data_IF_902832795032
#
_entry.id   IF_902832795032
#
_cell.length_a   1.000
_cell.length_b   1.000
_cell.length_c   1.000
_cell.angle_alpha   90.00
_cell.angle_beta   90.00
_cell.angle_gamma   90.00
#
_symmetry.space_group_name_H-M   'P 1'
#
loop_
_entity.id
_entity.type
_entity.pdbx_description
1 polymer ?
#
# COMPACT_ATOMS: atom_id res chain seq x y z
N UNK A 1 5.12 1.95 14.55
CA UNK A 1 4.79 1.85 13.59
C UNK A 1 6.06 1.69 12.54
N UNK A 2 6.16 0.14 12.36
CA UNK A 2 7.06 -0.05 10.94
C UNK A 2 7.55 0.97 10.44
N UNK A 3 9.21 1.14 9.98
CA UNK A 3 9.41 1.76 8.67
C UNK A 3 8.86 2.03 7.39
N UNK A 4 9.24 0.69 7.20
CA UNK A 4 8.42 0.25 6.03
C UNK A 4 6.75 0.41 6.00
N UNK A 5 6.07 0.22 6.74
CA UNK A 5 4.71 0.73 6.66
C UNK A 5 4.22 2.18 6.45
N UNK A 6 5.28 3.20 7.24
CA UNK A 6 5.39 4.91 7.23
C UNK A 6 5.83 5.31 5.42
N UNK A 7 6.98 3.90 5.00
CA UNK A 7 7.52 4.75 3.60
C UNK A 7 6.41 4.16 2.83
N UNK A 8 5.82 3.68 2.99
CA UNK A 8 4.27 2.80 1.46
C UNK A 8 3.21 3.77 1.79
N UNK A 9 2.98 4.15 3.22
CA UNK A 9 1.61 5.09 3.20
C UNK A 9 2.11 6.97 2.87
N UNK A 10 3.36 6.77 2.99
CA UNK A 10 3.73 7.94 2.53
C UNK A 10 3.83 8.52 0.71
N UNK A 11 4.43 6.71 0.27
CA UNK A 11 4.54 7.05 -0.80
C UNK A 11 2.94 6.82 -1.73
N UNK A 12 1.98 6.10 -1.08
CA UNK A 12 0.71 6.59 -1.55
C UNK A 12 0.21 7.93 -1.53
N UNK A 13 0.63 8.31 -0.19
CA UNK A 13 -0.05 9.52 -0.01
C UNK A 13 0.33 10.88 -0.87
N UNK A 14 1.56 10.69 -1.27
CA UNK A 14 2.31 11.60 -2.55
C UNK A 14 1.72 11.69 -3.93
N UNK A 15 0.94 10.30 -4.12
CA UNK A 15 0.36 10.31 -5.67
C UNK A 15 -1.28 10.96 -5.71
N UNK A 16 -1.26 11.85 -7.04
CA UNK A 16 -2.33 12.40 -7.28
C UNK A 16 -3.81 11.75 -6.50
N UNK A 17 -4.54 12.64 -6.71
CA UNK A 17 -5.80 11.89 -5.78
C UNK A 17 -6.35 10.96 -6.59
N UNK A 18 -6.15 11.87 -7.90
CA UNK A 18 -7.02 10.28 -9.42
C UNK A 18 -6.28 9.36 -9.11
N UNK A 19 -5.25 9.09 -9.02
CA UNK A 19 -4.39 7.94 -8.63
C UNK A 19 -4.43 7.28 -7.84
N UNK A 20 -5.65 7.53 -6.60
CA UNK A 20 -5.71 7.15 -5.85
C UNK A 20 -7.30 6.65 -5.14
N UNK A 21 -8.03 6.76 -5.80
CA UNK A 21 -9.42 6.86 -6.06
C UNK A 21 -9.80 5.53 -6.11
N UNK A 22 -9.24 4.63 -6.79
CA UNK A 22 -9.88 3.31 -7.14
C UNK A 22 -9.08 2.15 -6.22
N UNK A 23 -9.85 0.83 -5.75
CA UNK A 23 -8.92 -0.28 -5.21
C UNK A 23 -8.02 -0.94 -6.16
N UNK A 24 -8.47 -0.67 -7.35
CA UNK A 24 -7.48 -1.39 -8.77
C UNK A 24 -6.18 -0.60 -8.98
N UNK A 25 -5.99 0.92 -8.30
CA UNK A 25 -5.22 1.42 -8.62
C UNK A 25 -4.18 1.29 -7.19
N UNK A 26 -4.84 0.96 -6.24
CA UNK A 26 -4.32 0.30 -4.50
C UNK A 26 -3.73 -0.81 -4.62
N UNK A 27 -4.13 -1.70 -5.41
CA UNK A 27 -3.36 -3.18 -6.24
C UNK A 27 -2.34 -2.78 -6.96
N UNK A 28 -2.44 -1.85 -7.52
CA UNK A 28 -1.37 -2.00 -8.53
C UNK A 28 0.09 -1.58 -7.92
N UNK A 29 -0.13 -0.21 -7.23
CA UNK A 29 0.20 0.18 -6.49
C UNK A 29 1.33 -0.66 -5.65
N UNK A 30 -0.18 -1.22 -4.77
CA UNK A 30 0.66 -2.63 -3.81
C UNK A 30 1.71 -3.16 -4.50
N UNK A 31 1.83 -3.81 -5.79
CA UNK A 31 2.56 -4.95 -6.64
C UNK A 31 3.86 -4.30 -6.87
N UNK A 32 3.83 -2.87 -7.42
CA UNK A 32 4.93 -1.66 -7.04
C UNK A 32 5.81 -1.93 -5.85
N UNK A 33 4.88 -1.64 -5.20
CA UNK A 33 5.53 -1.31 -3.65
C UNK A 33 6.29 -2.60 -2.90
N UNK A 34 5.47 -3.95 -3.50
CA UNK A 34 6.60 -5.18 -3.04
C UNK A 34 7.63 -5.42 -3.55
N UNK A 35 7.89 -5.06 -4.89
CA UNK A 35 9.00 -4.80 -5.32
C UNK A 35 10.54 -4.19 -4.76
N UNK A 36 9.80 -2.61 -3.95
CA UNK A 36 10.59 -1.48 -3.45
C UNK A 36 11.11 -1.87 -1.94
N UNK A 37 9.95 -2.60 -1.45
CA UNK A 37 10.15 -3.32 -0.10
C UNK A 37 10.27 -4.33 0.37
N UNK A 38 11.14 -5.05 1.24
CA UNK A 38 11.14 -5.84 1.82
C UNK A 38 10.18 -5.75 2.93
N UNK A 39 9.02 -6.74 3.31
CA UNK A 39 7.96 -7.15 4.16
C UNK A 39 8.62 -8.43 4.63
N UNK A 40 8.46 -8.52 6.51
CA UNK A 40 8.59 -9.29 7.06
C UNK A 40 7.11 -10.85 6.35
N UNK A 41 7.96 -11.57 6.23
CA UNK A 41 7.36 -12.46 5.92
C UNK A 41 6.17 -13.13 6.84
N UNK A 42 4.55 -12.70 6.78
CA UNK A 42 3.85 -13.08 8.16
C UNK A 42 3.23 -14.22 7.92
N UNK A 43 3.51 -15.55 8.52
CA UNK A 43 2.83 -16.89 8.44
C UNK A 43 1.30 -16.62 8.14
N UNK A 44 0.46 -15.87 8.29
CA UNK A 44 -1.10 -15.69 8.04
C UNK A 44 -1.11 -14.57 6.69
N UNK A 45 -0.35 -13.89 6.40
CA UNK A 45 -0.87 -12.94 4.94
C UNK A 45 0.25 -12.77 4.17
N UNK A 46 0.02 -12.63 2.96
CA UNK A 46 0.58 -12.49 1.51
C UNK A 46 1.14 -10.78 2.06
N UNK A 47 2.71 -10.62 1.76
CA UNK A 47 2.90 -9.11 1.61
C UNK A 47 2.11 -8.15 1.12
N UNK A 48 1.51 -8.70 -0.19
CA UNK A 48 0.37 -7.75 -0.90
C UNK A 48 -0.62 -7.60 0.14
N UNK A 49 -1.44 -8.45 0.98
CA UNK A 49 -2.21 -8.24 1.93
C UNK A 49 -2.29 -7.51 2.91
N UNK A 50 -0.81 -7.06 3.28
CA UNK A 50 -0.57 -6.55 4.40
C UNK A 50 -0.32 -5.07 3.49
N UNK A 51 0.17 -4.96 2.74
CA UNK A 51 0.15 -3.65 2.17
C UNK A 51 -1.95 -3.19 2.03
N UNK A 52 -1.87 -4.13 0.90
CA UNK A 52 -3.88 -3.43 0.64
C UNK A 52 -4.42 -3.12 1.91
N UNK A 53 -3.86 -3.49 3.31
CA UNK A 53 -4.59 -3.83 4.23
C UNK A 53 -4.18 -2.19 4.96
N UNK A 54 -3.18 -1.81 4.25
CA UNK A 54 -2.81 -0.14 4.88
C UNK A 54 -3.22 0.75 3.91
N UNK A 55 -3.71 0.46 2.37
CA UNK A 55 -4.25 1.13 1.36
C UNK A 55 -5.12 1.36 1.61
N UNK A 56 -6.20 0.11 1.68
CA UNK A 56 -8.11 0.20 1.73
C UNK A 56 -8.25 1.48 2.38
N UNK A 57 -8.35 2.21 3.58
CA UNK A 57 -9.05 2.85 4.50
C UNK A 57 -8.64 4.18 3.82
N UNK A 58 -7.53 4.46 2.94
CA UNK A 58 -7.01 5.49 2.20
C UNK A 58 -7.26 5.71 0.65
N UNK A 59 -7.97 4.32 0.16
CA UNK A 59 -8.35 4.80 -1.08
C UNK A 59 -9.78 5.12 -0.97
N UNK A 60 -9.73 6.49 -2.34
CA UNK A 60 -11.06 7.18 -2.56
C UNK A 60 -11.35 8.11 -0.93
N UNK A 61 -10.55 8.58 -0.09
CA UNK A 61 -10.48 9.19 0.65
C UNK A 61 -10.61 10.82 0.19
N UNK A 62 -11.48 11.47 0.64
CA UNK A 62 -11.36 13.25 -0.37
C UNK A 62 -10.19 13.94 -0.35
#
# INVERSE_FOLDING_TARGET
MSKVRRAVIREWMLLAREKRQSSEQAAAFARAALQRHDLPRSSRRTPYEIIMRWLRPRTGRP
#
